data_IF_308685554252
#
_entry.id   IF_308685554252
#
_cell.length_a   1.000
_cell.length_b   1.000
_cell.length_c   1.000
_cell.angle_alpha   90.00
_cell.angle_beta   90.00
_cell.angle_gamma   90.00
#
_symmetry.space_group_name_H-M   'P 1'
#
loop_
_entity.id
_entity.type
_entity.pdbx_description
1 polymer ?
#
# COMPACT_ATOMS: atom_id res chain seq x y z
N UNK A 1 -1.91 -12.56 -22.85
CA UNK A 1 -1.42 -12.68 -21.26
C UNK A 1 -0.41 -10.85 -20.64
N UNK A 2 -0.93 -10.48 -19.83
CA UNK A 2 -0.70 -9.39 -19.27
C UNK A 2 1.13 -9.47 -18.62
N UNK A 3 1.89 -8.48 -19.09
CA UNK A 3 3.02 -8.30 -18.19
C UNK A 3 2.92 -8.68 -16.48
N UNK A 4 3.19 -9.29 -16.18
CA UNK A 4 3.17 -9.46 -14.47
C UNK A 4 3.31 -8.34 -13.82
N UNK A 5 4.98 -7.85 -13.58
CA UNK A 5 5.32 -6.71 -13.59
C UNK A 5 4.25 -5.60 -14.18
N UNK A 6 3.93 -5.51 -14.76
CA UNK A 6 3.10 -4.03 -15.60
C UNK A 6 1.88 -4.05 -14.69
N UNK A 7 1.05 -5.73 -13.98
CA UNK A 7 0.15 -5.64 -13.81
C UNK A 7 0.25 -5.03 -11.92
N UNK A 8 1.50 -5.40 -11.38
CA UNK A 8 2.06 -5.34 -10.23
C UNK A 8 2.04 -4.01 -9.73
N UNK A 9 2.80 -3.43 -11.01
CA UNK A 9 2.91 -1.68 -10.75
C UNK A 9 1.54 -0.96 -10.62
N UNK A 10 0.56 -1.54 -11.79
CA UNK A 10 -0.72 -0.69 -11.34
C UNK A 10 -1.73 -0.55 -10.21
N UNK A 11 -1.51 -2.20 -9.70
CA UNK A 11 -2.05 -2.36 -8.18
C UNK A 11 -1.31 -1.65 -7.13
N UNK A 12 0.60 -1.52 -7.21
CA UNK A 12 0.65 -0.13 -6.29
C UNK A 12 -0.14 1.42 -6.66
N UNK A 13 -0.44 1.32 -7.84
CA UNK A 13 -0.87 2.99 -8.08
C UNK A 13 -2.03 3.15 -7.83
N UNK A 14 -3.06 1.88 -8.00
CA UNK A 14 -4.23 2.28 -7.21
C UNK A 14 -4.20 2.37 -5.66
N UNK A 15 -3.51 1.42 -5.48
CA UNK A 15 -3.56 1.10 -3.50
C UNK A 15 -3.31 2.78 -2.92
N UNK A 16 -1.93 3.28 -3.45
CA UNK A 16 -1.91 4.60 -3.40
C UNK A 16 -2.24 5.80 -3.22
N UNK A 17 -3.18 5.24 -4.67
CA UNK A 17 -4.40 6.26 -4.83
C UNK A 17 -5.66 6.46 -4.36
N UNK A 18 -6.18 5.64 -4.22
CA UNK A 18 -7.19 4.66 -3.22
C UNK A 18 -6.52 5.71 -1.69
N UNK A 19 -5.31 5.18 -1.12
CA UNK A 19 -4.89 5.64 0.13
C UNK A 19 -5.04 7.10 0.21
N UNK A 20 -4.49 7.75 -0.57
CA UNK A 20 -4.54 9.61 -0.96
C UNK A 20 -5.58 10.23 -1.02
N UNK A 21 -6.79 9.54 -1.63
CA UNK A 21 -8.21 9.58 -1.50
C UNK A 21 -8.70 9.88 -0.47
N UNK A 22 -8.49 8.78 0.62
CA UNK A 22 -8.87 8.47 2.28
C UNK A 22 -9.83 7.21 1.55
N UNK A 23 -10.00 6.77 0.32
CA UNK A 23 -10.77 5.60 0.03
C UNK A 23 -10.55 4.31 0.60
N UNK A 24 -11.62 3.87 1.68
CA UNK A 24 -11.33 2.50 2.32
C UNK A 24 -10.96 1.32 1.34
N UNK A 25 -12.64 1.49 0.28
CA UNK A 25 -13.04 0.69 -0.39
C UNK A 25 -12.03 0.39 -1.36
N UNK A 26 -11.46 1.31 -2.11
CA UNK A 26 -10.12 1.45 -3.18
C UNK A 26 -8.51 0.63 -2.13
N UNK A 27 -8.36 0.75 -1.70
CA UNK A 27 -7.64 0.50 -0.70
C UNK A 27 -7.70 -1.10 -0.09
N UNK A 28 -8.68 -1.73 0.06
CA UNK A 28 -9.12 -3.11 0.09
C UNK A 28 -8.69 -3.57 -1.53
N UNK A 29 -9.60 -2.88 -2.21
CA UNK A 29 -9.67 -3.58 -3.52
C UNK A 29 -8.30 -3.86 -3.98
N UNK A 30 -7.04 -3.33 -3.73
CA UNK A 30 -5.80 -3.19 -4.08
C UNK A 30 -4.82 -4.77 -2.86
N UNK A 31 -5.72 -4.86 -2.12
CA UNK A 31 -5.33 -6.19 -1.56
C UNK A 31 -5.94 -7.60 -1.85
N UNK A 32 -4.73 -8.40 -1.66
CA UNK A 32 -5.27 -10.08 -1.57
C UNK A 32 -5.47 -10.15 -0.09
N UNK A 33 -6.61 -10.92 -0.15
CA UNK A 33 -7.54 -11.01 1.33
C UNK A 33 -7.13 -12.96 1.36
N UNK A 34 -6.59 -13.12 2.51
CA UNK A 34 -6.28 -12.85 3.54
C UNK A 34 -5.16 -11.66 3.50
N UNK A 35 -5.40 -10.57 4.39
CA UNK A 35 -4.06 -10.09 3.92
C UNK A 35 -3.02 -9.90 5.31
N UNK A 36 -1.69 -10.35 4.90
CA UNK A 36 -0.80 -10.39 6.17
C UNK A 36 0.23 -8.99 6.07
N UNK A 37 0.65 -8.40 7.18
CA UNK A 37 1.22 -7.27 7.45
C UNK A 37 2.13 -7.92 8.67
N UNK A 38 3.96 -7.97 8.17
CA UNK A 38 4.77 -8.30 8.95
C UNK A 38 5.93 -6.91 9.35
N UNK A 39 5.25 -6.31 10.31
CA UNK A 39 6.12 -4.92 10.58
C UNK A 39 5.85 -4.69 12.10
N UNK A 40 7.14 -3.96 12.70
CA UNK A 40 6.92 -3.59 14.21
C UNK A 40 7.40 -4.76 15.20
N UNK A 41 8.15 -5.42 14.41
CA UNK A 41 7.52 -6.92 15.30
C UNK A 41 6.64 -7.58 15.28
N UNK A 42 5.29 -7.29 14.98
CA UNK A 42 4.30 -8.38 14.67
C UNK A 42 3.69 -8.35 13.68
N UNK A 43 2.64 -9.31 13.81
CA UNK A 43 2.33 -10.04 12.63
C UNK A 43 0.67 -9.52 12.47
N UNK A 44 0.30 -8.56 11.64
CA UNK A 44 -1.25 -8.61 11.82
C UNK A 44 -1.51 -9.29 10.61
N UNK A 45 -2.71 -9.87 10.54
CA UNK A 45 -3.54 -10.75 9.76
C UNK A 45 -5.15 -10.25 9.32
N UNK A 46 -5.32 -9.85 8.06
CA UNK A 46 -7.32 -9.28 8.10
C UNK A 46 -7.96 -10.86 7.21
N UNK A 47 -8.38 -11.72 8.14
CA UNK A 47 -8.82 -12.74 7.22
C UNK A 47 -9.61 -12.25 6.19
N UNK A 48 -10.42 -11.05 6.06
CA UNK A 48 -11.13 -10.80 4.85
C UNK A 48 -11.23 -9.71 4.36
N UNK A 49 -12.10 -9.33 3.46
CA UNK A 49 -12.14 -8.03 2.52
C UNK A 49 -13.26 -6.80 3.22
N UNK A 50 -12.51 -6.01 3.70
CA UNK A 50 -13.54 -4.53 4.92
C UNK A 50 -13.02 -4.48 5.80
N UNK A 51 -12.27 -5.85 6.52
CA UNK A 51 -11.03 -5.83 7.86
C UNK A 51 -9.78 -4.77 7.88
N UNK A 52 -9.50 -4.68 6.96
CA UNK A 52 -8.39 -3.15 6.76
C UNK A 52 -8.94 -2.05 6.94
N UNK A 53 -9.12 -1.51 7.84
CA UNK A 53 -9.13 -0.38 8.48
C UNK A 53 -8.72 0.96 7.89
N UNK A 54 -8.64 1.90 7.08
CA UNK A 54 -7.79 3.15 6.68
C UNK A 54 -7.80 3.74 8.40
N UNK A 55 -8.76 4.22 8.93
CA UNK A 55 -8.13 4.43 10.27
C UNK A 55 -6.95 3.65 11.33
N UNK A 56 -6.81 2.46 10.98
CA UNK A 56 -5.72 1.85 11.12
C UNK A 56 -4.45 2.47 10.89
N UNK A 57 -4.29 2.55 9.55
CA UNK A 57 -3.04 3.21 8.42
C UNK A 57 -2.97 4.83 9.25
N UNK A 58 -3.77 5.56 9.45
CA UNK A 58 -3.70 7.16 9.59
C UNK A 58 -2.88 6.90 11.13
N UNK A 59 -3.55 6.23 12.03
CA UNK A 59 -3.12 6.04 13.35
C UNK A 59 -1.42 5.74 13.00
N UNK A 60 -0.76 5.27 12.26
CA UNK A 60 0.50 4.95 12.22
C UNK A 60 1.31 5.53 11.22
N UNK A 61 0.40 6.32 10.56
CA UNK A 61 0.80 7.48 9.48
C UNK A 61 1.62 8.34 9.56
N UNK A 62 1.81 8.84 11.17
CA UNK A 62 2.16 10.12 11.40
C UNK A 62 1.47 11.32 11.46
N UNK A 63 1.80 12.06 12.31
CA UNK A 63 0.90 13.51 12.87
C UNK A 63 0.99 14.36 11.84
N UNK A 64 -0.28 14.41 11.34
CA UNK A 64 -0.62 15.74 9.98
C UNK A 64 -0.56 15.25 8.66
N UNK A 65 -0.16 13.75 8.57
CA UNK A 65 -0.28 13.23 7.44
C UNK A 65 -1.53 13.54 6.50
N UNK A 66 -1.03 14.08 5.20
CA UNK A 66 -2.18 14.35 4.09
C UNK A 66 -2.14 13.70 3.05
N UNK A 67 -0.56 12.82 2.10
CA UNK A 67 -0.30 12.39 1.43
C UNK A 67 0.82 11.75 1.58
N UNK A 68 0.78 10.22 0.62
CA UNK A 68 1.83 9.54 0.52
C UNK A 68 2.51 9.11 -1.01
N UNK A 69 3.78 9.12 -1.32
CA UNK A 69 4.06 8.88 -3.00
C UNK A 69 5.43 7.61 -3.04
N UNK A 70 5.35 7.01 -3.62
CA UNK A 70 6.37 5.95 -4.03
C UNK A 70 7.59 6.50 -4.63
N UNK A 71 8.79 6.40 -3.69
CA UNK A 71 9.94 6.87 -3.89
C UNK A 71 10.90 5.65 -5.06
N UNK A 72 11.08 5.02 -4.65
CA UNK A 72 11.06 3.28 -5.47
C UNK A 72 10.35 2.02 -5.35
N UNK A 73 10.18 1.56 -7.09
CA UNK A 73 9.11 0.18 -6.72
C UNK A 73 10.13 -0.75 -7.58
N UNK A 74 11.35 -1.16 -7.22
CA UNK A 74 12.43 -1.75 -7.46
C UNK A 74 11.60 -3.58 -7.99
N UNK A 75 11.58 -4.10 -8.61
CA UNK A 75 11.29 -5.62 -8.61
C UNK A 75 12.57 -6.59 -8.07
N UNK A 76 12.15 -7.69 -7.23
CA UNK A 76 13.24 -8.46 -6.46
C UNK A 76 13.09 -9.72 -7.23
N UNK A 77 11.23 -10.17 -7.98
CA UNK A 77 11.24 -11.48 -8.06
C UNK A 77 10.03 -11.07 -9.17
N UNK A 78 10.19 -11.63 -9.93
CA UNK A 78 9.04 -11.66 -11.39
C UNK A 78 8.58 -12.57 -11.47
N UNK A 79 7.63 -13.44 -11.20
CA UNK A 79 6.88 -15.06 -11.55
C UNK A 79 5.97 -14.59 -12.60
N UNK A 80 5.35 -15.52 -13.30
CA UNK A 80 3.90 -15.34 -13.96
C UNK A 80 3.12 -15.39 -13.34
N UNK A 81 2.67 -15.29 -11.96
CA UNK A 81 1.37 -15.02 -11.11
C UNK A 81 1.59 -14.49 -10.06
N UNK A 82 3.16 -14.28 -9.78
CA UNK A 82 3.52 -13.13 -8.36
C UNK A 82 4.68 -12.58 -8.57
N UNK A 83 4.43 -10.76 -7.84
CA UNK A 83 5.85 -9.88 -8.28
C UNK A 83 6.37 -9.92 -6.64
N UNK A 84 7.27 -10.05 -6.33
CA UNK A 84 8.04 -9.05 -5.07
C UNK A 84 8.80 -7.89 -5.21
N UNK A 85 7.98 -6.87 -4.69
CA UNK A 85 8.55 -5.59 -4.69
C UNK A 85 9.60 -5.00 -3.84
N UNK A 86 10.84 -4.56 -3.75
CA UNK A 86 11.33 -3.56 -2.58
C UNK A 86 10.72 -2.28 -3.05
N UNK A 87 9.84 -1.66 -2.01
CA UNK A 87 9.37 -0.05 -1.81
C UNK A 87 9.95 0.59 -1.28
N UNK A 88 9.92 1.75 -1.41
CA UNK A 88 10.48 3.06 -0.71
C UNK A 88 9.17 3.90 -1.06
N UNK A 89 8.69 4.85 -0.10
CA UNK A 89 7.79 5.65 -0.17
C UNK A 89 7.87 6.92 0.98
N UNK A 90 7.66 8.35 0.50
CA UNK A 90 7.69 8.89 1.58
C UNK A 90 6.27 9.28 1.99
N UNK A 91 5.86 10.50 3.07
CA UNK A 91 4.41 10.40 3.55
C UNK A 91 4.89 12.52 3.76
N UNK A 92 3.82 13.18 3.42
CA UNK A 92 3.90 14.34 3.54
C UNK A 92 2.92 15.15 4.23
N UNK A 93 2.73 16.35 4.67
CA UNK A 93 1.72 17.03 5.48
C UNK A 93 1.36 17.77 4.68
N UNK A 94 0.33 18.00 4.82
CA UNK A 94 -0.93 19.07 3.42
C UNK A 94 -0.33 20.41 3.37
N UNK A 95 1.03 21.29 4.09
CA UNK A 95 1.95 22.01 3.79
C UNK A 95 2.98 21.47 2.31
N UNK A 96 2.87 20.12 2.40
CA UNK A 96 3.88 19.83 1.50
C UNK A 96 4.91 19.28 1.73
N UNK A 97 5.53 19.68 3.35
CA UNK A 97 6.62 19.23 4.36
C UNK A 97 6.80 17.90 4.30
N UNK A 98 8.03 17.59 4.02
CA UNK A 98 8.05 16.15 4.42
C UNK A 98 7.80 15.26 5.79
N UNK A 99 7.19 14.00 6.41
CA UNK A 99 6.86 13.49 7.41
C UNK A 99 7.98 12.38 7.64
#
# INVERSE_FOLDING_TARGET
>A
MSDPLKSALAVLDAYMAGLNRGDEAAVNAACNFPHVRIAGGKVVVWPTRGEYRLDDFRARAGDGWARSQWDERTPIHVGPDKVHLKVKFSRFRGDGSLL
#
